data_IF_478707908870
#
_entry.id   IF_478707908870
#
_cell.length_a   1.000
_cell.length_b   1.000
_cell.length_c   1.000
_cell.angle_alpha   90.00
_cell.angle_beta   90.00
_cell.angle_gamma   90.00
#
_symmetry.space_group_name_H-M   'P 1'
#
loop_
_entity.id
_entity.type
_entity.pdbx_description
1 polymer ?
#
# COMPACT_ATOMS: atom_id res chain seq x y z
N UNK A 1 -37.29 9.97 -42.68
CA UNK A 1 -36.82 9.51 -41.68
C UNK A 1 -35.79 10.31 -41.12
N UNK A 2 -35.99 11.47 -39.96
CA UNK A 2 -34.91 11.96 -39.35
C UNK A 2 -34.33 10.83 -38.11
N UNK A 3 -32.91 10.42 -38.68
CA UNK A 3 -31.98 9.72 -37.58
C UNK A 3 -32.83 10.39 -36.04
N UNK A 4 -33.16 9.13 -35.20
CA UNK A 4 -33.30 9.22 -33.95
C UNK A 4 -31.79 10.22 -33.05
N UNK A 5 -32.02 11.31 -32.58
CA UNK A 5 -31.16 11.89 -31.71
C UNK A 5 -30.13 10.89 -31.12
N UNK A 6 -28.98 10.93 -31.45
CA UNK A 6 -27.51 9.96 -30.34
C UNK A 6 -28.03 10.03 -29.39
N UNK A 7 -28.08 8.86 -28.21
CA UNK A 7 -28.24 9.38 -26.81
C UNK A 7 -27.28 9.98 -26.32
N UNK A 8 -26.88 11.22 -25.65
CA UNK A 8 -25.77 11.85 -25.09
C UNK A 8 -25.35 11.45 -23.69
N UNK A 9 -24.29 10.88 -22.87
CA UNK A 9 -24.31 10.83 -22.03
C UNK A 9 -24.83 12.21 -21.00
N UNK A 10 -25.27 11.89 -19.97
CA UNK A 10 -25.80 13.16 -18.90
C UNK A 10 -24.34 13.26 -18.28
N UNK A 11 -23.85 14.89 -17.77
CA UNK A 11 -22.87 14.79 -16.92
C UNK A 11 -22.77 14.01 -15.66
N UNK A 12 -24.17 13.46 -15.14
CA UNK A 12 -23.92 12.77 -14.10
C UNK A 12 -23.26 11.28 -14.39
N UNK A 13 -23.64 10.65 -15.26
CA UNK A 13 -23.00 9.07 -15.84
C UNK A 13 -21.26 9.62 -16.24
N UNK A 14 -21.48 10.43 -16.82
CA UNK A 14 -19.78 11.02 -16.88
C UNK A 14 -18.79 10.96 -15.23
N UNK A 15 -19.48 11.94 -14.74
CA UNK A 15 -18.88 11.77 -13.57
C UNK A 15 -19.13 10.28 -12.76
N UNK A 16 -20.15 9.55 -12.99
CA UNK A 16 -20.03 8.23 -12.20
C UNK A 16 -19.32 7.67 -12.98
N UNK A 17 -18.68 7.87 -14.11
CA UNK A 17 -17.86 7.25 -14.99
C UNK A 17 -16.11 6.86 -13.87
N UNK A 18 -16.25 8.41 -14.09
CA UNK A 18 -14.66 9.14 -13.83
C UNK A 18 -14.57 8.50 -12.05
N UNK A 19 -15.73 8.67 -11.66
CA UNK A 19 -15.45 8.00 -10.21
C UNK A 19 -15.29 6.32 -9.73
N UNK A 20 -16.06 5.53 -10.99
CA UNK A 20 -15.62 4.36 -11.28
C UNK A 20 -14.55 4.09 -11.20
N UNK A 21 -14.07 4.93 -12.21
CA UNK A 21 -12.34 4.46 -12.79
C UNK A 21 -11.46 5.03 -11.56
N UNK A 22 -11.65 5.96 -10.73
CA UNK A 22 -10.90 6.17 -9.58
C UNK A 22 -11.54 5.17 -8.70
N UNK A 23 -12.03 4.83 -8.18
CA UNK A 23 -12.32 3.65 -7.05
C UNK A 23 -11.42 2.42 -7.89
N UNK A 24 -11.73 2.11 -8.90
CA UNK A 24 -10.76 0.71 -9.13
C UNK A 24 -9.12 1.03 -9.64
N UNK A 25 -8.57 2.31 -9.76
CA UNK A 25 -7.63 2.34 -9.76
C UNK A 25 -6.60 2.66 -8.20
N UNK A 26 -7.54 3.16 -7.79
CA UNK A 26 -7.41 3.34 -6.32
C UNK A 26 -7.76 2.22 -5.12
N UNK A 27 -8.65 1.10 -5.42
CA UNK A 27 -8.70 -0.28 -4.80
C UNK A 27 -7.45 -1.22 -5.35
N UNK A 28 -7.12 -0.96 -6.44
CA UNK A 28 -5.72 -1.65 -7.32
C UNK A 28 -4.38 -1.00 -6.28
N UNK A 29 -4.48 0.26 -6.59
CA UNK A 29 -3.31 0.19 -5.51
C UNK A 29 -3.19 0.17 -4.13
N UNK A 30 -4.45 0.47 -3.13
CA UNK A 30 -4.33 -0.21 -2.04
C UNK A 30 -4.19 -1.90 -1.78
N UNK A 31 -4.67 -2.43 -2.57
CA UNK A 31 -5.15 -4.19 -2.56
C UNK A 31 -3.17 -4.53 -2.57
N UNK A 32 -2.56 -4.01 -3.44
CA UNK A 32 -1.07 -3.63 -3.57
C UNK A 32 -0.43 -3.59 -2.63
N UNK A 33 -0.87 -3.04 -1.22
CA UNK A 33 -0.27 -2.40 -0.22
C UNK A 33 -0.64 -3.48 1.09
N UNK A 34 -1.91 -3.84 0.94
CA UNK A 34 -2.53 -4.40 1.52
C UNK A 34 -2.08 -5.74 1.75
N UNK A 35 -1.46 -6.59 0.32
CA UNK A 35 -0.89 -7.47 0.08
C UNK A 35 0.34 -7.99 0.42
N UNK A 36 0.61 -6.49 0.11
CA UNK A 36 2.73 -6.47 0.40
C UNK A 36 2.82 -6.70 2.11
N UNK A 37 1.73 -6.45 2.78
CA UNK A 37 1.85 -6.94 4.09
C UNK A 37 1.56 -8.02 4.81
N UNK A 38 0.31 -8.48 4.03
CA UNK A 38 -0.65 -9.99 4.60
C UNK A 38 0.18 -11.14 3.97
N UNK A 39 0.68 -10.86 2.89
CA UNK A 39 1.53 -12.01 2.01
C UNK A 39 3.15 -11.62 2.12
N UNK A 40 3.50 -11.19 1.10
CA UNK A 40 4.54 -11.15 0.68
C UNK A 40 4.58 -9.97 -0.86
N UNK A 41 5.58 -9.34 -0.82
CA UNK A 41 5.96 -8.54 -1.77
C UNK A 41 5.57 -8.62 -3.27
N UNK A 42 6.04 -9.90 -3.55
CA UNK A 42 6.04 -10.49 -4.53
C UNK A 42 4.92 -10.90 -5.15
N UNK A 43 3.55 -11.26 -4.29
CA UNK A 43 2.40 -11.24 -4.57
C UNK A 43 1.78 -9.98 -4.85
N UNK A 44 2.13 -9.08 -4.16
CA UNK A 44 1.46 -7.52 -4.90
C UNK A 44 1.48 -7.10 -5.88
N UNK A 45 2.34 -7.36 -6.88
CA UNK A 45 2.17 -6.91 -8.41
C UNK A 45 1.22 -7.75 -9.36
N UNK A 46 0.81 -9.16 -8.45
CA UNK A 46 -0.50 -9.95 -9.12
C UNK A 46 -1.55 -9.29 -8.94
N UNK A 47 -1.92 -8.33 -7.98
CA UNK A 47 -2.89 -7.40 -8.24
C UNK A 47 -3.12 -6.57 -9.29
N UNK A 48 -1.96 -6.63 -9.88
CA UNK A 48 -2.26 -5.63 -11.41
C UNK A 48 -2.87 -6.59 -12.39
N UNK A 49 -2.09 -8.25 -12.43
CA UNK A 49 -3.06 -9.03 -13.53
C UNK A 49 -4.00 -8.86 -13.27
N UNK A 50 -4.47 -8.84 -11.85
CA UNK A 50 -6.23 -9.17 -11.75
C UNK A 50 -6.92 -8.25 -12.05
N UNK A 51 -6.66 -7.06 -11.89
CA UNK A 51 -7.27 -5.44 -12.26
C UNK A 51 -7.85 -6.00 -13.35
N UNK A 52 -6.48 -6.06 -14.42
CA UNK A 52 -6.85 -6.63 -16.00
C UNK A 52 -7.52 -8.06 -16.22
N UNK A 53 -7.21 -8.64 -15.81
CA UNK A 53 -7.86 -10.00 -15.53
C UNK A 53 -9.93 -9.73 -15.41
N UNK A 54 -10.12 -9.01 -14.19
CA UNK A 54 -11.44 -8.29 -13.80
C UNK A 54 -12.31 -7.38 -15.10
N UNK A 55 -11.25 -6.74 -15.65
CA UNK A 55 -11.41 -5.82 -17.45
C UNK A 55 -12.13 -7.03 -18.41
N UNK A 56 -11.11 -7.66 -18.33
CA UNK A 56 -11.16 -9.02 -19.25
C UNK A 56 -12.44 -10.01 -19.09
N UNK A 57 -12.54 -10.18 -18.01
CA UNK A 57 -13.56 -11.32 -17.52
C UNK A 57 -14.70 -10.44 -17.98
N UNK A 58 -15.08 -9.20 -17.59
CA UNK A 58 -16.52 -8.08 -17.99
C UNK A 58 -16.48 -8.23 -19.86
N UNK A 59 -15.68 -7.69 -19.54
CA UNK A 59 -15.52 -7.18 -21.54
C UNK A 59 -15.62 -8.89 -22.41
N UNK A 60 -15.50 -9.82 -21.81
CA UNK A 60 -15.63 -11.49 -22.53
C UNK A 60 -17.23 -11.82 -22.44
N UNK A 61 -17.59 -11.57 -21.02
CA UNK A 61 -19.37 -11.41 -20.13
C UNK A 61 -19.88 -10.63 -21.21
N UNK A 62 -20.11 -9.53 -21.30
CA UNK A 62 -20.65 -8.48 -22.51
C UNK A 62 -20.62 -8.34 -23.68
N UNK A 63 -19.31 -9.46 -24.56
CA UNK A 63 -19.57 -9.25 -25.62
C UNK A 63 -20.03 -10.82 -25.97
N UNK A 64 -20.49 -11.96 -24.75
CA UNK A 64 -21.18 -13.27 -25.04
C UNK A 64 -22.78 -13.45 -24.98
N UNK A 65 -23.36 -11.94 -24.59
CA UNK A 65 -24.19 -11.89 -24.00
C UNK A 65 -24.89 -11.20 -25.33
N UNK A 66 -24.04 -10.78 -26.33
CA UNK A 66 -24.54 -10.29 -27.42
C UNK A 66 -24.78 -8.84 -27.56
N UNK A 67 -24.51 -7.76 -26.22
CA UNK A 67 -24.01 -6.51 -26.12
C UNK A 67 -23.63 -6.51 -24.67
N UNK A 68 -23.72 -4.93 -24.89
CA UNK A 68 -23.30 -4.67 -23.18
C UNK A 68 -24.64 -4.44 -22.27
N UNK A 69 -26.01 -4.18 -23.02
CA UNK A 69 -27.33 -4.29 -22.35
C UNK A 69 -27.87 -4.99 -23.13
N UNK A 70 -28.36 -5.79 -22.67
CA UNK A 70 -30.01 -6.40 -23.10
C UNK A 70 -31.01 -5.71 -23.66
N UNK A 71 -32.05 -6.12 -24.48
CA UNK A 71 -33.24 -5.31 -24.60
C UNK A 71 -34.32 -5.63 -23.20
N UNK A 72 -34.36 -6.71 -22.37
CA UNK A 72 -34.79 -6.78 -20.97
C UNK A 72 -34.28 -6.07 -20.14
N UNK A 73 -32.94 -5.83 -19.76
CA UNK A 73 -32.10 -5.38 -19.08
C UNK A 73 -32.82 -3.83 -18.47
N UNK A 74 -33.14 -3.35 -19.05
CA UNK A 74 -34.03 -1.53 -18.70
C UNK A 74 -32.96 -0.47 -19.43
N UNK A 75 -33.50 0.56 -19.02
CA UNK A 75 -32.52 1.67 -19.81
C UNK A 75 -31.13 1.55 -19.45
N UNK A 76 -30.20 2.14 -20.23
CA UNK A 76 -28.67 2.11 -20.14
C UNK A 76 -28.15 2.45 -18.54
N UNK A 77 -28.64 3.45 -18.36
CA UNK A 77 -28.21 4.04 -17.15
C UNK A 77 -28.82 3.26 -15.66
N UNK A 78 -29.78 2.90 -15.87
CA UNK A 78 -30.50 1.70 -14.48
C UNK A 78 -29.18 0.77 -14.08
N UNK A 79 -28.49 0.06 -15.63
CA UNK A 79 -27.56 -0.89 -15.74
C UNK A 79 -26.62 -0.61 -15.32
N UNK A 80 -25.97 0.60 -15.51
CA UNK A 80 -24.48 0.86 -14.97
C UNK A 80 -24.59 1.11 -13.78
N UNK A 81 -25.78 1.71 -12.94
CA UNK A 81 -25.94 1.80 -11.50
C UNK A 81 -26.01 0.36 -10.75
N UNK A 82 -26.79 -0.46 -11.43
CA UNK A 82 -26.81 -2.18 -10.78
C UNK A 82 -25.37 -2.46 -10.57
N UNK A 83 -24.45 -2.06 -11.25
CA UNK A 83 -23.02 -2.85 -12.22
C UNK A 83 -22.18 -2.09 -10.91
N UNK A 84 -22.21 -0.36 -11.02
CA UNK A 84 -21.44 0.07 -10.06
C UNK A 84 -21.91 -0.50 -8.37
N UNK A 85 -23.21 -0.69 -7.86
CA UNK A 85 -23.81 -1.31 -6.55
C UNK A 85 -22.75 -2.65 -6.68
N UNK A 86 -22.49 -3.09 -7.50
CA UNK A 86 -21.84 -4.44 -7.91
C UNK A 86 -20.59 -4.40 -7.04
N UNK A 87 -20.24 -3.62 -7.98
CA UNK A 87 -18.27 -3.20 -7.65
C UNK A 87 -17.98 -2.55 -6.27
N UNK A 88 -19.07 -1.71 -6.13
CA UNK A 88 -19.16 -1.90 -4.58
C UNK A 88 -19.31 -2.46 -3.07
N UNK A 89 -19.90 -3.43 -3.95
CA UNK A 89 -20.15 -5.31 -2.37
C UNK A 89 -19.28 -5.55 -2.94
N UNK A 90 -18.94 -5.74 -4.00
CA UNK A 90 -17.42 -6.59 -4.76
C UNK A 90 -16.52 -6.39 -3.56
N UNK A 91 -15.99 -4.84 -3.26
CA UNK A 91 -14.67 -4.08 -3.34
C UNK A 91 -14.87 -4.47 -1.45
N UNK A 92 -16.07 -4.21 -0.99
CA UNK A 92 -16.30 -4.67 0.13
C UNK A 92 -16.24 -5.54 0.89
N UNK A 93 -16.36 -7.29 0.27
CA UNK A 93 -16.05 -8.15 0.48
C UNK A 93 -14.86 -8.43 0.15
N UNK A 94 -13.88 -8.17 -1.03
CA UNK A 94 -12.65 -8.57 -1.32
C UNK A 94 -11.75 -7.88 0.25
N UNK A 95 -12.22 -6.74 0.80
CA UNK A 95 -11.43 -6.18 1.87
C UNK A 95 -11.77 -7.02 3.15
N UNK A 96 -12.87 -7.18 3.64
CA UNK A 96 -13.40 -8.46 4.25
C UNK A 96 -12.67 -9.99 4.03
N UNK A 97 -12.68 -10.07 2.89
CA UNK A 97 -11.50 -11.29 2.80
C UNK A 97 -10.28 -11.09 3.11
N UNK A 98 -9.34 -9.79 2.75
CA UNK A 98 -8.02 -9.86 3.24
C UNK A 98 -7.89 -9.61 4.10
N UNK A 99 -9.06 -9.34 5.49
CA UNK A 99 -8.69 -9.52 6.96
C UNK A 99 -8.42 -10.83 7.61
N UNK A 100 -9.61 -11.82 6.83
CA UNK A 100 -10.00 -13.42 7.20
C UNK A 100 -9.43 -14.25 6.98
N UNK A 101 -8.66 -14.28 5.03
CA UNK A 101 -8.14 -15.30 4.92
C UNK A 101 -6.05 -14.89 4.73
N UNK A 102 -5.93 -15.55 5.73
CA UNK A 102 -4.35 -15.16 6.07
C UNK A 102 -3.63 -16.33 5.57
N UNK A 103 -3.32 -16.88 4.21
CA UNK A 103 -2.21 -18.05 4.15
C UNK A 103 -1.09 -17.73 4.52
N UNK A 104 -0.43 -18.73 4.70
CA UNK A 104 1.26 -18.64 4.59
C UNK A 104 2.03 -18.78 3.43
N UNK A 105 1.89 -18.24 2.60
CA UNK A 105 2.45 -18.26 1.13
C UNK A 105 3.37 -19.10 0.66
N UNK A 106 4.29 -19.25 1.90
CA UNK A 106 5.38 -19.98 1.49
C UNK A 106 5.50 -21.65 1.67
N UNK A 107 4.13 -21.79 2.01
CA UNK A 107 3.36 -22.99 1.82
C UNK A 107 2.76 -23.33 1.03
N UNK A 108 2.54 -22.75 -0.10
CA UNK A 108 1.86 -22.79 -1.45
C UNK A 108 2.48 -24.34 -2.26
N UNK A 109 3.16 -24.55 -2.17
CA UNK A 109 3.77 -26.05 -2.73
C UNK A 109 4.01 -26.97 -1.82
N UNK A 110 3.59 -26.92 -0.42
CA UNK A 110 3.23 -27.89 0.59
C UNK A 110 1.93 -27.89 0.70
N UNK A 111 0.75 -27.15 1.35
CA UNK A 111 -0.27 -27.64 1.86
C UNK A 111 -1.06 -26.78 0.47
N UNK A 112 -2.23 -28.06 -0.22
CA UNK A 112 -3.09 -27.82 -0.96
C UNK A 112 -4.14 -26.63 -0.34
N UNK A 113 -4.66 -26.81 0.47
CA UNK A 113 -5.30 -25.69 1.45
C UNK A 113 -5.04 -24.06 1.42
N UNK A 114 -3.65 -24.15 1.64
CA UNK A 114 -3.14 -23.13 1.44
C UNK A 114 -3.01 -22.42 -0.27
N UNK A 115 -3.22 -23.15 -1.36
CA UNK A 115 -3.13 -23.33 -2.48
C UNK A 115 -4.48 -22.75 -2.65
N UNK A 116 -5.55 -22.95 -2.52
CA UNK A 116 -6.85 -23.09 -1.90
C UNK A 116 -7.29 -21.88 -1.79
N UNK A 117 -6.79 -21.58 -0.44
CA UNK A 117 -6.67 -19.90 0.04
C UNK A 117 -6.05 -19.32 -0.97
N UNK A 118 -5.22 -19.00 -1.55
CA UNK A 118 -4.75 -18.36 -1.81
C UNK A 118 -5.10 -18.20 -3.53
N UNK A 119 -5.90 -19.20 -4.24
CA UNK A 119 -6.50 -19.12 -5.40
C UNK A 119 -7.40 -18.60 -5.36
N UNK A 120 -8.51 -18.54 -3.77
CA UNK A 120 -10.18 -18.05 -3.52
C UNK A 120 -9.87 -16.51 -3.20
N UNK A 121 -8.68 -16.18 -2.86
CA UNK A 121 -8.45 -14.60 -2.13
C UNK A 121 -7.77 -13.91 -4.07
N UNK A 122 -7.22 -14.69 -4.60
CA UNK A 122 -6.66 -13.90 -5.88
C UNK A 122 -8.14 -13.79 -6.40
N UNK A 123 -9.02 -14.97 -6.80
CA UNK A 123 -10.55 -15.01 -7.32
C UNK A 123 -11.17 -13.86 -7.46
N UNK A 124 -11.52 -13.70 -5.77
CA UNK A 124 -12.09 -12.97 -5.33
C UNK A 124 -11.58 -11.53 -5.13
N UNK A 125 -10.34 -11.21 -5.33
CA UNK A 125 -9.74 -9.47 -5.61
C UNK A 125 -10.47 -9.37 -6.81
N UNK A 126 -10.25 -10.53 -7.88
CA UNK A 126 -10.65 -9.79 -9.19
C UNK A 126 -11.96 -9.08 -9.28
N UNK A 127 -13.49 -9.71 -8.62
CA UNK A 127 -14.14 -9.23 -8.59
C UNK A 127 -15.08 -7.95 -8.74
N UNK A 128 -13.95 -6.75 -7.59
CA UNK A 128 -14.56 -5.92 -7.75
C UNK A 128 -13.71 -4.84 -9.31
N UNK A 129 -12.93 -5.72 -9.60
CA UNK A 129 -12.35 -5.44 -11.35
C UNK A 129 -13.49 -5.57 -12.34
N UNK A 130 -14.44 -7.11 -12.28
CA UNK A 130 -15.35 -7.44 -12.96
C UNK A 130 -16.22 -6.28 -13.25
N UNK A 131 -16.77 -5.70 -11.86
CA UNK A 131 -17.74 -4.94 -11.70
C UNK A 131 -17.27 -3.48 -12.36
N UNK A 132 -16.08 -3.08 -11.99
CA UNK A 132 -15.83 -1.24 -12.56
C UNK A 132 -15.37 -1.71 -14.00
N UNK A 133 -14.98 -2.90 -14.52
CA UNK A 133 -15.05 -3.07 -16.09
C UNK A 133 -16.43 -3.29 -16.91
N UNK A 134 -17.17 -3.78 -16.14
CA UNK A 134 -18.55 -4.35 -16.72
C UNK A 134 -19.71 -2.69 -16.35
N UNK A 135 -19.17 -1.77 -15.88
CA UNK A 135 -19.16 -0.57 -16.19
C UNK A 135 -18.83 0.36 -16.99
N UNK A 136 -17.54 0.52 -16.94
CA UNK A 136 -16.98 0.94 -18.20
C UNK A 136 -17.12 0.84 -19.61
N UNK A 137 -16.78 -0.88 -19.84
CA UNK A 137 -17.43 -1.30 -21.02
C UNK A 137 -18.40 -0.98 -21.37
N UNK A 138 -19.38 -0.78 -20.77
CA UNK A 138 -21.10 -0.32 -21.25
C UNK A 138 -21.49 1.03 -21.60
N UNK A 139 -20.42 1.70 -20.58
CA UNK A 139 -20.71 3.53 -21.02
C UNK A 139 -20.42 3.78 -22.29
N UNK A 140 -18.84 2.82 -22.75
CA UNK A 140 -18.88 3.10 -23.87
C UNK A 140 -19.50 2.21 -25.05
N UNK A 141 -20.52 1.32 -24.68
CA UNK A 141 -20.99 0.78 -25.91
C UNK A 141 -22.10 1.78 -26.03
N UNK A 142 -22.72 1.67 -25.19
CA UNK A 142 -23.51 2.81 -25.01
C UNK A 142 -24.08 4.10 -25.58
N UNK A 143 -22.63 5.14 -25.46
CA UNK A 143 -22.29 5.97 -26.28
C UNK A 143 -21.58 6.17 -26.92
N UNK A 144 -21.20 5.41 -28.23
CA UNK A 144 -20.48 5.18 -29.00
C UNK A 144 -19.89 6.22 -29.88
N UNK A 145 -21.07 7.19 -29.78
CA UNK A 145 -20.52 8.52 -31.22
C UNK A 145 -19.92 9.27 -30.14
N UNK A 146 -19.77 9.18 -28.83
CA UNK A 146 -19.27 10.33 -27.50
C UNK A 146 -18.43 9.58 -26.67
N UNK A 147 -17.88 8.74 -27.63
CA UNK A 147 -16.98 7.37 -26.23
C UNK A 147 -15.43 8.27 -26.14
N UNK A 148 -15.20 9.06 -27.10
CA UNK A 148 -13.74 10.17 -26.72
C UNK A 148 -13.85 11.30 -24.92
N UNK A 149 -15.77 11.47 -24.94
CA UNK A 149 -15.66 11.92 -23.56
C UNK A 149 -16.06 11.16 -22.67
N UNK A 150 -16.38 9.46 -22.65
CA UNK A 150 -16.46 8.59 -21.32
C UNK A 150 -15.11 8.08 -21.56
N UNK A 151 -14.23 8.05 -22.53
CA UNK A 151 -12.76 7.61 -22.03
C UNK A 151 -11.65 8.64 -21.39
N UNK A 152 -12.50 10.18 -21.85
CA UNK A 152 -11.94 11.28 -20.85
C UNK A 152 -12.11 11.36 -19.63
N UNK A 153 -13.62 11.24 -19.14
CA UNK A 153 -13.84 10.72 -18.18
C UNK A 153 -13.23 9.71 -16.79
N UNK A 154 -12.96 8.38 -17.90
CA UNK A 154 -12.44 7.48 -17.31
C UNK A 154 -10.55 7.98 -17.03
N UNK A 155 -9.99 8.29 -17.89
CA UNK A 155 -8.68 8.47 -18.00
C UNK A 155 -8.00 9.67 -16.59
N UNK A 156 -9.29 10.83 -16.71
CA UNK A 156 -9.17 11.52 -15.31
C UNK A 156 -9.85 10.87 -13.73
N UNK A 157 -10.39 10.39 -14.11
CA UNK A 157 -11.00 9.20 -13.39
C UNK A 157 -9.87 8.43 -12.76
N UNK A 158 -9.24 7.59 -13.55
CA UNK A 158 -8.23 7.11 -13.08
C UNK A 158 -6.92 7.64 -12.45
N UNK A 159 -6.48 8.80 -13.15
CA UNK A 159 -5.19 9.22 -12.27
C UNK A 159 -5.73 10.21 -11.39
N UNK A 160 -7.15 10.62 -11.05
CA UNK A 160 -7.29 11.11 -9.60
C UNK A 160 -7.26 10.09 -8.42
N UNK A 161 -7.59 8.98 -9.26
CA UNK A 161 -7.92 7.60 -7.91
C UNK A 161 -6.25 7.28 -8.05
N UNK A 162 -5.62 7.52 -8.73
CA UNK A 162 -3.65 7.28 -8.36
C UNK A 162 -3.71 8.38 -7.40
N UNK A 163 -3.70 9.78 -7.77
CA UNK A 163 -3.63 11.21 -6.42
C UNK A 163 -4.08 10.79 -5.45
N UNK A 164 -5.43 10.14 -5.56
CA UNK A 164 -5.58 9.88 -3.88
C UNK A 164 -5.07 8.72 -3.20
N UNK A 165 -4.79 7.79 -3.53
CA UNK A 165 -3.72 6.69 -3.08
C UNK A 165 -2.68 7.58 -2.76
N UNK A 166 -1.69 8.23 -3.27
CA UNK A 166 -0.24 9.03 -3.25
C UNK A 166 0.05 9.91 -2.13
N UNK A 167 -1.49 10.25 -1.83
CA UNK A 167 -1.37 11.38 -0.76
C UNK A 167 -2.47 11.27 0.59
N UNK A 168 -3.47 10.52 -0.12
CA UNK A 168 -4.33 10.14 1.25
C UNK A 168 -3.79 8.74 1.87
N UNK A 169 -3.38 8.12 1.04
CA UNK A 169 -2.80 6.77 2.19
C UNK A 169 -2.24 7.00 3.92
N UNK A 170 -1.11 7.99 3.71
CA UNK A 170 -0.45 8.18 4.64
C UNK A 170 -1.70 8.58 6.04
N UNK A 171 -2.70 9.06 6.00
CA UNK A 171 -4.42 9.70 6.51
C UNK A 171 -5.28 8.64 6.76
N UNK A 172 -5.55 8.35 5.62
CA UNK A 172 -6.82 7.04 5.44
C UNK A 172 -6.52 5.44 5.93
N UNK A 173 -4.93 5.60 5.46
CA UNK A 173 -4.83 4.08 5.74
C UNK A 173 -4.94 3.14 4.72
N UNK A 174 -4.57 1.95 4.32
CA UNK A 174 -4.81 1.71 3.50
C UNK A 174 -6.81 0.78 3.30
N UNK A 175 -6.65 0.15 4.65
CA UNK A 175 -8.50 0.27 4.90
C UNK A 175 -9.19 1.02 4.16
N UNK A 176 -9.28 2.86 4.72
CA UNK A 176 -9.66 3.60 4.56
C UNK A 176 -9.39 3.99 3.02
N UNK A 177 -8.98 3.80 2.27
CA UNK A 177 -8.44 3.83 1.17
C UNK A 177 -9.44 2.98 0.32
N UNK A 178 -9.41 1.46 1.04
CA UNK A 178 -10.69 0.67 -0.04
C UNK A 178 -11.89 1.36 0.24
N UNK A 179 -12.26 1.22 1.52
CA UNK A 179 -13.52 1.52 1.84
C UNK A 179 -14.13 2.74 1.12
N UNK A 180 -13.03 3.46 0.87
CA UNK A 180 -13.86 4.66 0.46
C UNK A 180 -14.33 4.82 -1.17
N UNK A 181 -13.20 3.63 -1.89
CA UNK A 181 -13.56 3.28 -3.17
C UNK A 181 -15.00 2.90 -3.32
N UNK A 182 -15.21 1.88 -2.13
CA UNK A 182 -16.64 1.02 -2.06
C UNK A 182 -17.93 2.32 -2.12
N UNK A 183 -17.35 3.45 -1.38
CA UNK A 183 -18.27 4.50 -1.18
C UNK A 183 -18.44 5.08 -2.36
N UNK A 184 -17.04 5.56 -3.13
CA UNK A 184 -17.35 5.77 -4.54
C UNK A 184 -17.95 5.34 -5.72
N UNK A 185 -17.42 4.16 -5.80
CA UNK A 185 -18.98 3.03 -6.49
C UNK A 185 -20.40 3.16 -6.20
N UNK A 186 -20.62 3.18 -4.72
CA UNK A 186 -21.74 3.48 -4.30
C UNK A 186 -22.26 4.65 -5.07
N UNK A 187 -21.94 5.73 -4.54
CA UNK A 187 -21.87 6.91 -5.08
C UNK A 187 -21.97 7.49 -7.01
N UNK A 188 -21.51 6.90 -7.47
CA UNK A 188 -21.50 6.22 -9.01
C UNK A 188 -23.24 5.46 -9.04
N UNK A 189 -23.22 4.94 -8.43
CA UNK A 189 -24.96 3.74 -8.51
C UNK A 189 -25.66 4.79 -8.81
N UNK A 190 -25.74 5.78 -7.84
CA UNK A 190 -26.88 7.13 -7.14
C UNK A 190 -26.82 7.81 -8.57
N UNK A 191 -25.41 8.60 -9.05
CA UNK A 191 -25.29 9.37 -10.29
C UNK A 191 -25.95 8.75 -11.62
N UNK A 192 -25.35 7.11 -11.61
CA UNK A 192 -26.14 6.82 -12.94
C UNK A 192 -28.01 6.68 -12.93
N UNK A 193 -28.67 6.28 -11.76
CA UNK A 193 -30.00 6.58 -11.29
C UNK A 193 -30.53 8.00 -11.56
N UNK A 194 -30.20 8.91 -11.92
CA UNK A 194 -29.85 10.27 -12.51
C UNK A 194 -31.19 11.23 -11.25
N UNK A 195 -31.28 10.71 -10.03
CA UNK A 195 -31.89 11.44 -8.83
C UNK A 195 -33.18 10.98 -8.70
N UNK A 196 -33.43 10.54 -9.88
CA UNK A 196 -35.01 10.28 -10.39
C UNK A 196 -36.16 9.05 -9.58
N UNK A 197 -35.03 8.56 -8.63
CA UNK A 197 -35.76 7.91 -7.36
C UNK A 197 -34.80 7.62 -6.48
N UNK A 198 -34.37 8.32 -4.89
CA UNK A 198 -33.49 7.92 -4.12
C UNK A 198 -34.25 6.49 -3.91
N UNK A 199 -34.12 5.26 -4.36
CA UNK A 199 -34.40 3.92 -3.98
C UNK A 199 -33.55 3.97 -2.32
N UNK A 200 -34.93 3.61 -1.55
CA UNK A 200 -33.99 3.82 -0.22
C UNK A 200 -32.92 2.93 0.24
N UNK A 201 -32.99 1.71 -1.03
CA UNK A 201 -32.01 0.33 -0.88
C UNK A 201 -30.09 1.64 -1.26
N UNK A 202 -30.71 2.38 -1.64
CA UNK A 202 -29.16 3.17 -2.57
C UNK A 202 -28.79 3.77 -1.52
N UNK A 203 -29.58 4.60 -0.84
CA UNK A 203 -29.04 5.07 0.27
C UNK A 203 -28.66 4.62 1.92
N UNK A 204 -29.46 3.80 1.75
CA UNK A 204 -28.93 2.40 3.19
C UNK A 204 -27.66 1.60 2.68
N UNK A 205 -27.28 1.90 1.39
CA UNK A 205 -26.13 1.07 0.92
C UNK A 205 -24.79 2.22 1.09
N UNK A 206 -24.96 3.21 0.53
CA UNK A 206 -24.41 4.41 0.93
C UNK A 206 -24.12 4.30 2.47
N UNK A 207 -25.29 5.04 3.03
CA UNK A 207 -25.01 4.63 5.04
C UNK A 207 -24.02 3.54 5.70
N UNK A 208 -24.56 2.36 4.95
CA UNK A 208 -23.63 1.17 5.52
C UNK A 208 -22.10 1.05 4.95
N UNK A 209 -21.71 1.29 3.78
CA UNK A 209 -20.44 1.41 3.22
C UNK A 209 -19.67 2.60 3.94
N UNK A 210 -20.33 3.78 4.54
CA UNK A 210 -19.86 4.50 5.14
C UNK A 210 -19.71 4.33 6.76
N UNK A 211 -20.63 3.59 7.43
CA UNK A 211 -20.26 2.52 8.47
C UNK A 211 -19.60 1.97 8.67
N UNK A 212 -18.96 0.98 7.39
CA UNK A 212 -18.13 -0.27 7.24
C UNK A 212 -16.58 0.73 7.69
N UNK A 213 -17.03 1.25 6.66
CA UNK A 213 -15.49 2.47 6.67
C UNK A 213 -15.39 3.22 7.77
N UNK A 214 -16.09 3.55 8.87
CA UNK A 214 -16.03 4.30 10.37
C UNK A 214 -15.49 2.69 11.11
N UNK A 215 -16.01 2.19 11.14
CA UNK A 215 -15.79 1.06 11.77
C UNK A 215 -14.38 0.20 11.72
N UNK A 216 -13.74 0.23 10.61
CA UNK A 216 -12.41 -0.03 10.20
C UNK A 216 -11.50 0.99 10.55
N UNK A 217 -11.72 2.20 10.82
CA UNK A 217 -10.64 3.57 10.32
C UNK A 217 -9.43 3.19 11.70
N UNK A 218 -9.65 1.97 12.47
CA UNK A 218 -8.50 1.66 13.19
C UNK A 218 -7.63 0.55 12.25
N UNK A 219 -7.00 0.41 11.62
CA UNK A 219 -6.93 -0.58 10.71
C UNK A 219 -5.55 -1.35 11.08
N UNK A 220 -5.03 -1.02 12.11
CA UNK A 220 -3.81 -2.03 12.63
C UNK A 220 -4.16 -3.47 13.30
N UNK A 221 -5.12 -3.48 14.07
CA UNK A 221 -5.73 -4.68 14.44
C UNK A 221 -6.47 -5.58 12.97
N UNK A 222 -6.63 -5.09 11.82
CA UNK A 222 -6.70 -5.60 10.77
C UNK A 222 -5.90 -6.10 10.03
N UNK A 223 -4.51 -4.91 9.81
CA UNK A 223 -3.55 -5.92 8.42
C UNK A 223 -2.61 -6.16 9.69
N UNK A 224 -2.95 -7.38 9.95
CA UNK A 224 -1.65 -8.33 10.12
C UNK A 224 -0.57 -9.07 8.91
N UNK A 225 0.56 -8.49 9.93
CA UNK A 225 1.38 -9.12 8.43
C UNK A 225 1.88 -10.73 8.71
N UNK A 226 2.17 -11.39 7.63
CA UNK A 226 1.97 -12.80 7.30
C UNK A 226 3.12 -13.50 8.48
N UNK A 227 2.60 -14.67 8.91
CA UNK A 227 3.25 -15.24 9.66
C UNK A 227 4.80 -15.62 9.37
N UNK A 228 5.36 -15.27 8.86
CA UNK A 228 6.68 -15.25 8.33
C UNK A 228 7.37 -14.42 7.75
N UNK A 229 7.14 -13.45 8.27
CA UNK A 229 7.63 -12.13 8.54
C UNK A 229 8.20 -11.68 9.67
N UNK A 230 9.30 -10.86 9.30
CA UNK A 230 10.10 -10.53 10.28
C UNK A 230 9.62 -9.70 11.95
N UNK A 231 8.67 -8.90 11.22
CA UNK A 231 7.34 -8.17 12.36
C UNK A 231 6.62 -8.94 13.04
N UNK A 232 6.35 -10.13 12.38
CA UNK A 232 5.47 -11.61 12.86
C UNK A 232 5.83 -12.02 13.81
N UNK A 233 7.04 -12.13 13.72
CA UNK A 233 8.67 -13.22 14.18
C UNK A 233 9.05 -12.46 15.37
N UNK A 234 9.31 -11.35 15.11
CA UNK A 234 9.86 -10.43 16.82
C UNK A 234 8.71 -9.35 17.79
N UNK A 235 7.41 -9.86 17.01
CA UNK A 235 6.28 -9.50 17.67
C UNK A 235 5.64 -10.56 18.72
N UNK A 236 6.21 -11.55 18.87
CA UNK A 236 5.77 -12.61 19.86
C UNK A 236 6.32 -11.96 21.57
N UNK A 237 5.06 -12.66 22.47
CA UNK A 237 5.47 -12.07 24.05
C UNK A 237 6.15 -13.03 24.15
N UNK A 238 6.86 -13.89 23.51
CA UNK A 238 7.61 -15.12 24.24
C UNK A 238 9.42 -13.97 23.96
N UNK A 239 9.88 -12.71 23.93
CA UNK A 239 10.98 -12.16 23.27
C UNK A 239 10.88 -10.85 23.77
N UNK A 240 9.83 -10.35 24.87
CA UNK A 240 9.52 -9.21 25.43
C UNK A 240 9.60 -7.83 24.45
N UNK A 241 9.38 -8.24 23.56
CA UNK A 241 9.17 -7.12 22.32
C UNK A 241 7.41 -7.07 22.36
N UNK A 242 6.38 -6.50 23.59
CA UNK A 242 4.92 -6.43 23.44
C UNK A 242 4.58 -5.29 22.24
N UNK A 243 5.37 -4.30 21.69
CA UNK A 243 4.06 -3.20 21.15
C UNK A 243 5.27 -2.96 19.92
N UNK A 244 4.58 -2.94 19.10
CA UNK A 244 4.67 -1.57 17.60
C UNK A 244 4.91 -0.04 18.45
N UNK A 245 5.33 0.16 18.92
CA UNK A 245 5.23 1.79 18.99
C UNK A 245 5.20 2.79 17.93
N UNK A 246 5.29 2.83 16.67
CA UNK A 246 5.00 3.62 15.85
C UNK A 246 4.51 2.78 14.77
N UNK A 247 3.50 3.25 14.00
CA UNK A 247 3.26 3.12 12.91
C UNK A 247 2.95 4.01 11.90
N UNK A 248 3.41 4.02 10.40
CA UNK A 248 3.03 5.51 9.57
C UNK A 248 3.10 4.76 7.93
N UNK A 249 1.93 5.00 7.54
CA UNK A 249 2.00 4.37 6.17
C UNK A 249 2.26 5.61 5.40
N UNK A 250 2.86 5.07 4.27
CA UNK A 250 3.37 5.82 2.44
C UNK A 250 3.33 5.38 1.72
N UNK A 251 3.09 5.94 0.56
CA UNK A 251 2.66 5.34 -0.75
C UNK A 251 3.80 4.21 -0.53
N UNK A 252 5.04 4.63 -0.02
CA UNK A 252 5.99 3.29 -0.75
C UNK A 252 5.45 2.32 -0.01
N UNK A 253 5.00 2.18 1.47
CA UNK A 253 4.85 0.95 2.08
C UNK A 253 4.67 1.50 3.55
N UNK A 254 4.60 0.33 4.63
CA UNK A 254 3.71 0.40 5.83
C UNK A 254 5.02 0.72 6.55
N UNK A 255 5.60 1.56 7.34
CA UNK A 255 6.90 1.47 8.60
C UNK A 255 6.24 1.17 9.81
N UNK A 256 6.68 0.03 10.43
CA UNK A 256 6.30 0.02 12.11
C UNK A 256 7.72 -0.10 12.53
N UNK A 257 7.59 0.19 13.23
CA UNK A 257 8.71 0.63 15.06
C UNK A 257 8.00 -0.31 15.48
N UNK A 258 9.21 -1.43 16.01
CA UNK A 258 9.34 -1.99 17.47
C UNK A 258 9.92 -1.61 18.69
N UNK A 259 9.34 -1.47 19.80
CA UNK A 259 9.58 -1.64 21.03
C UNK A 259 11.22 -1.54 21.10
N UNK A 260 12.01 -0.89 22.12
CA UNK A 260 13.49 -0.76 22.20
C UNK A 260 13.60 -2.18 22.84
N UNK A 261 14.83 -2.70 22.69
CA UNK A 261 15.23 -3.86 23.11
C UNK A 261 16.96 -3.46 23.04
N UNK A 262 17.39 -4.81 24.05
CA UNK A 262 18.94 -4.67 24.05
C UNK A 262 19.32 -6.12 23.06
N UNK A 263 20.38 -5.80 22.55
CA UNK A 263 20.35 -7.20 21.28
C UNK A 263 22.36 -6.99 20.75
N UNK A 264 22.33 -8.06 20.31
CA UNK A 264 23.39 -7.42 19.45
C UNK A 264 23.28 -6.40 18.33
N UNK A 265 24.29 -6.20 17.64
CA UNK A 265 23.78 -5.29 16.94
C UNK A 265 23.13 -5.29 15.39
N UNK A 266 22.61 -5.33 14.81
CA UNK A 266 21.94 -5.82 13.14
C UNK A 266 22.67 -5.07 12.23
N UNK A 267 23.53 -4.94 11.83
CA UNK A 267 23.55 -4.47 10.21
C UNK A 267 23.67 -4.86 9.06
N UNK A 268 22.65 -4.89 8.08
CA UNK A 268 22.47 -5.46 6.94
C UNK A 268 22.42 -6.62 6.85
N UNK A 269 21.53 -7.06 8.02
CA UNK A 269 21.45 -8.90 8.30
C UNK A 269 22.34 -9.57 8.71
N UNK A 270 23.81 -9.43 9.28
CA UNK A 270 24.49 -9.41 10.03
C UNK A 270 23.90 -9.66 11.52
N UNK A 271 23.97 -11.05 11.43
CA UNK A 271 24.07 -11.12 13.25
C UNK A 271 25.29 -11.92 13.74
N UNK A 272 25.81 -10.71 14.05
CA UNK A 272 26.95 -11.01 14.69
C UNK A 272 26.96 -11.35 16.36
N UNK A 273 27.90 -12.25 16.56
CA UNK A 273 27.95 -12.77 18.55
C UNK A 273 29.26 -10.77 18.66
N UNK A 274 28.35 -9.97 18.61
CA UNK A 274 29.13 -8.56 19.08
C UNK A 274 28.50 -8.41 20.53
N UNK A 275 29.47 -9.10 21.39
CA UNK A 275 29.20 -7.86 22.67
C UNK A 275 30.48 -6.78 22.57
N UNK A 276 29.87 -5.74 23.62
CA UNK A 276 28.51 -5.63 23.94
C UNK A 276 27.11 -5.75 23.73
N UNK A 277 26.29 -5.66 23.67
CA UNK A 277 24.86 -5.54 23.55
C UNK A 277 24.73 -3.98 23.29
N UNK A 278 23.59 -3.68 22.26
CA UNK A 278 23.19 -2.52 22.47
C UNK A 278 21.99 -1.74 22.78
N UNK A 279 21.14 -0.96 23.19
CA UNK A 279 20.03 -0.04 22.68
C UNK A 279 19.45 -0.31 21.43
N UNK A 280 18.36 -1.11 20.56
CA UNK A 280 18.02 -1.34 18.95
C UNK A 280 16.76 -0.96 19.32
N UNK A 281 16.25 -0.14 18.24
CA UNK A 281 14.74 -0.29 17.82
C UNK A 281 14.70 -1.11 16.35
N UNK A 282 14.03 -1.83 16.13
CA UNK A 282 13.57 -2.48 14.68
C UNK A 282 12.82 -1.66 14.20
N UNK A 283 12.95 -1.32 12.84
CA UNK A 283 11.90 -0.73 11.73
C UNK A 283 11.84 -1.77 10.81
N UNK A 284 10.52 -1.83 10.40
CA UNK A 284 10.02 -2.80 9.19
C UNK A 284 9.50 -1.88 8.41
N UNK A 285 9.58 -2.29 6.81
CA UNK A 285 8.37 -1.49 6.04
C UNK A 285 7.52 -2.68 5.35
N UNK A 286 6.91 -2.67 5.20
CA UNK A 286 5.70 -3.67 5.13
C UNK A 286 5.51 -4.93 5.57
N UNK A 287 6.23 -4.99 7.51
CA UNK A 287 6.47 -5.84 7.86
C UNK A 287 7.86 -6.89 7.68
N UNK A 288 8.61 -6.38 6.87
CA UNK A 288 9.66 -7.19 6.45
C UNK A 288 10.63 -6.24 6.38
N UNK A 289 11.73 -6.45 5.74
CA UNK A 289 13.28 -5.85 5.31
C UNK A 289 13.48 -4.88 6.26
N UNK A 290 13.52 -5.81 7.78
CA UNK A 290 14.55 -4.72 8.86
C UNK A 290 15.43 -4.16 9.19
N UNK A 291 15.48 -2.37 9.44
CA UNK A 291 16.88 -1.89 9.60
C UNK A 291 16.55 -1.95 10.95
N UNK A 292 17.48 -1.54 11.79
CA UNK A 292 17.85 -1.40 12.94
C UNK A 292 17.96 0.53 13.50
N UNK A 293 18.04 1.18 14.21
CA UNK A 293 17.87 2.08 14.81
C UNK A 293 19.34 1.66 16.06
N UNK A 294 19.72 2.34 16.28
CA UNK A 294 20.97 2.12 17.65
C UNK A 294 21.11 3.45 18.89
N UNK A 295 20.42 3.25 19.56
CA UNK A 295 20.53 3.96 20.57
C UNK A 295 22.10 4.72 20.64
N UNK A 296 22.25 5.53 20.60
CA UNK A 296 23.52 7.06 20.71
C UNK A 296 23.29 7.76 21.49
N UNK A 297 23.82 8.27 22.24
CA UNK A 297 23.66 9.48 23.50
C UNK A 297 24.45 10.83 22.40
N UNK A 298 25.67 11.17 21.42
CA UNK A 298 25.54 11.96 20.96
C UNK A 298 27.39 11.09 20.02
N UNK A 299 27.53 10.73 20.30
CA UNK A 299 28.67 9.83 19.49
C UNK A 299 28.72 9.00 18.69
N UNK A 300 29.05 8.96 17.29
CA UNK A 300 28.59 7.37 16.62
C UNK A 300 29.75 6.19 16.94
N UNK A 301 30.96 7.04 17.38
CA UNK A 301 32.05 6.28 17.55
C UNK A 301 31.79 5.48 18.84
N UNK A 302 30.98 5.66 19.77
CA UNK A 302 30.57 4.52 20.62
C UNK A 302 29.83 3.37 20.16
N UNK A 303 29.35 3.59 19.05
CA UNK A 303 29.54 1.97 18.36
C UNK A 303 30.40 1.61 17.83
N UNK A 304 30.99 0.64 18.49
CA UNK A 304 32.07 0.12 18.85
C UNK A 304 32.23 -1.17 17.42
N UNK A 305 30.79 -1.91 17.32
CA UNK A 305 30.64 -2.38 16.09
C UNK A 305 30.65 -1.75 14.79
N UNK A 306 30.89 -0.81 14.42
CA UNK A 306 30.30 -0.34 13.06
C UNK A 306 31.72 -0.84 12.56
N UNK A 307 33.18 -0.79 13.15
CA UNK A 307 33.92 -1.03 12.09
C UNK A 307 34.36 -2.40 11.96
N UNK A 308 33.19 -3.22 12.60
CA UNK A 308 33.19 -4.47 12.01
C UNK A 308 32.24 -4.96 11.21
N UNK A 309 31.52 -4.14 10.90
CA UNK A 309 30.53 -4.76 10.16
C UNK A 309 30.85 -4.44 8.12
N UNK A 310 30.35 -5.42 7.52
CA UNK A 310 30.52 -5.31 6.22
C UNK A 310 30.22 -4.20 5.69
N UNK A 311 29.30 -3.42 6.09
CA UNK A 311 29.22 -1.91 5.73
C UNK A 311 30.52 -1.06 5.86
N UNK A 312 31.82 -1.59 6.38
CA UNK A 312 32.81 -0.58 6.70
C UNK A 312 33.86 -1.15 6.17
N UNK A 313 33.81 -2.28 5.27
CA UNK A 313 34.47 -3.14 4.06
C UNK A 313 35.61 -1.66 3.14
N UNK A 314 34.52 -0.98 2.78
CA UNK A 314 34.73 0.57 1.87
C UNK A 314 35.75 1.28 2.74
N UNK A 315 35.62 1.65 4.48
CA UNK A 315 36.37 2.24 5.04
C UNK A 315 38.14 1.74 5.33
N UNK A 316 37.57 0.44 5.23
CA UNK A 316 38.88 -0.49 5.30
C UNK A 316 39.71 -0.63 4.63
N UNK A 317 39.33 -0.99 3.19
CA UNK A 317 40.20 -0.69 2.02
C UNK A 317 40.39 0.30 1.46
N UNK A 318 40.23 1.78 1.60
CA UNK A 318 40.86 3.17 1.57
C UNK A 318 41.49 3.55 2.82
N UNK A 319 41.83 2.36 4.31
CA UNK A 319 42.93 2.60 5.12
C UNK A 319 42.69 3.75 6.02
N UNK A 320 41.13 4.59 5.96
CA UNK A 320 41.03 5.43 7.09
C UNK A 320 40.46 4.80 8.09
N UNK A 321 41.17 4.99 9.11
CA UNK A 321 40.88 4.91 10.61
C UNK A 321 39.81 4.87 11.47
N UNK A 322 39.23 4.16 11.94
CA UNK A 322 38.01 4.43 12.39
C UNK A 322 38.36 5.15 13.61
N UNK A 323 37.69 6.48 14.32
CA UNK A 323 37.37 7.23 15.63
C UNK A 323 39.26 7.90 15.77
N UNK A 324 39.89 8.50 14.65
CA UNK A 324 40.67 9.29 14.59
C UNK A 324 40.15 10.42 13.43
N UNK A 325 40.55 11.70 14.23
CA UNK A 325 39.68 12.79 13.58
C UNK A 325 40.52 13.40 12.70
N UNK A 326 41.67 13.04 12.66
CA UNK A 326 42.73 13.72 11.76
C UNK A 326 42.84 12.78 10.54
N UNK A 327 41.85 12.07 10.36
CA UNK A 327 42.76 10.75 9.11
C UNK A 327 41.31 10.99 7.60
N UNK A 328 40.11 11.92 7.40
CA UNK A 328 40.13 12.57 6.58
C UNK A 328 39.07 13.84 6.42
N UNK A 329 39.68 14.37 7.22
CA UNK A 329 38.99 15.87 7.17
C UNK A 329 38.23 16.75 6.05
N UNK A 330 38.30 16.11 4.44
CA UNK A 330 37.80 16.35 3.39
C UNK A 330 36.67 15.70 2.71
N UNK A 331 36.62 14.16 3.47
CA UNK A 331 35.74 12.96 2.86
C UNK A 331 34.00 13.70 2.85
N UNK A 332 33.77 13.83 1.05
CA UNK A 332 31.82 13.67 1.54
C UNK A 332 31.24 12.55 1.24
N UNK A 333 30.57 11.97 1.70
CA UNK A 333 29.60 10.63 1.71
C UNK A 333 28.73 10.75 1.50
N UNK A 334 28.17 10.31 0.36
CA UNK A 334 26.89 9.70 -0.01
C UNK A 334 26.13 8.54 0.39
N UNK A 335 25.11 8.34 1.30
CA UNK A 335 24.40 7.42 1.66
C UNK A 335 22.80 7.09 1.22
N UNK A 336 22.80 6.26 0.26
CA UNK A 336 21.51 5.49 -0.62
C UNK A 336 20.63 4.78 0.11
N UNK A 337 19.83 5.20 0.80
CA UNK A 337 18.88 4.42 1.80
C UNK A 337 19.52 4.62 3.18
N UNK A 338 18.83 5.91 4.42
CA UNK A 338 19.45 5.93 5.10
C UNK A 338 18.96 4.81 6.77
N UNK A 339 17.62 4.44 6.34
CA UNK A 339 16.86 3.13 7.23
C UNK A 339 17.50 3.91 8.54
N UNK A 340 17.72 3.27 9.60
CA UNK A 340 17.98 3.16 10.77
C UNK A 340 19.38 4.43 11.00
N UNK A 341 19.72 4.87 9.88
CA UNK A 341 21.13 5.75 9.77
C UNK A 341 22.55 5.05 10.10
N UNK A 342 22.68 3.83 10.17
CA UNK A 342 23.86 3.18 10.49
C UNK A 342 24.88 3.41 9.35
N UNK A 343 24.84 3.42 7.98
CA UNK A 343 25.57 4.03 7.39
C UNK A 343 25.99 5.54 7.32
N UNK A 344 25.29 6.38 7.83
CA UNK A 344 25.58 7.66 8.49
C UNK A 344 26.17 7.68 9.21
N UNK A 345 26.15 7.21 10.30
CA UNK A 345 26.92 6.59 11.91
C UNK A 345 28.19 6.77 11.46
N UNK A 346 28.21 5.09 10.63
CA UNK A 346 29.60 4.67 10.28
C UNK A 346 30.49 5.98 9.53
N UNK A 347 29.96 6.65 8.76
CA UNK A 347 30.66 7.98 7.97
C UNK A 347 31.48 9.03 9.16
N UNK A 348 30.18 9.20 9.68
CA UNK A 348 30.59 10.12 10.84
C UNK A 348 31.64 9.73 12.09
N UNK A 349 31.50 8.26 12.39
CA UNK A 349 32.40 7.93 13.05
C UNK A 349 33.58 7.50 12.44
N UNK A 350 34.06 7.62 11.20
CA UNK A 350 35.05 8.06 10.11
C UNK A 350 35.63 9.13 10.12
N UNK A 351 34.87 9.84 10.78
CA UNK A 351 35.69 12.04 10.20
C UNK A 351 35.38 11.83 9.06
N UNK A 352 33.67 11.66 8.45
CA UNK A 352 33.32 12.67 7.27
C UNK A 352 33.34 13.69 7.40
N UNK A 353 33.60 14.19 6.93
CA UNK A 353 33.16 15.97 6.73
C UNK A 353 31.70 16.65 6.19
N UNK A 354 31.19 15.79 5.42
CA UNK A 354 29.54 15.77 5.32
C UNK A 354 29.58 14.43 4.91
N UNK A 355 28.15 14.04 5.21
CA UNK A 355 27.91 13.18 5.23
C UNK A 355 26.24 13.61 4.33
N UNK A 356 25.67 13.34 3.00
CA UNK A 356 24.24 13.45 2.47
C UNK A 356 23.87 12.13 2.26
N UNK A 357 22.81 11.95 2.76
CA UNK A 357 21.62 10.89 3.17
C UNK A 357 20.62 10.89 2.13
N UNK A 358 20.42 10.23 1.22
CA UNK A 358 18.93 9.69 0.40
C UNK A 358 18.71 8.68 0.60
N UNK A 359 16.95 9.27 1.40
CA UNK A 359 15.80 7.87 1.44
C UNK A 359 15.33 8.47 0.90
N UNK A 360 14.19 7.13 0.45
CA UNK A 360 12.81 7.83 -0.48
C UNK A 360 11.92 7.63 0.11
N UNK A 361 11.75 6.70 1.64
CA UNK A 361 10.80 6.57 2.39
C UNK A 361 10.52 7.84 2.94
N UNK A 362 9.89 8.72 3.51
CA UNK A 362 9.84 10.10 4.04
C UNK A 362 9.74 9.60 5.35
N UNK A 363 8.73 8.39 6.17
CA UNK A 363 8.85 7.86 7.29
C UNK A 363 9.78 7.58 7.80
N UNK A 364 10.59 7.09 7.21
CA UNK A 364 12.20 6.87 7.71
C UNK A 364 12.92 7.83 8.08
N UNK A 365 12.93 9.02 7.33
CA UNK A 365 13.79 10.16 7.81
C UNK A 365 12.70 10.65 8.75
N UNK A 366 11.93 11.13 8.93
CA UNK A 366 10.92 11.39 10.47
C UNK A 366 11.55 10.81 11.60
N UNK A 367 11.20 9.29 11.47
CA UNK A 367 12.10 8.45 12.67
C UNK A 367 13.19 8.86 12.69
N UNK A 368 14.72 8.95 12.29
CA UNK A 368 15.67 9.72 12.16
C UNK A 368 16.09 10.89 12.68
N UNK A 369 15.42 11.79 12.22
CA UNK A 369 15.64 13.33 12.01
C UNK A 369 14.38 14.18 12.78
N UNK A 370 13.59 13.77 13.49
CA UNK A 370 12.69 13.91 14.12
C UNK A 370 12.36 13.53 15.88
N UNK A 371 11.32 11.99 15.32
CA UNK A 371 10.67 10.79 16.44
C UNK A 371 11.63 10.64 17.42
N UNK A 372 12.40 10.01 16.68
CA UNK A 372 13.55 9.36 17.80
C UNK A 372 14.93 9.75 17.08
N UNK A 373 15.08 11.28 17.11
CA UNK A 373 16.25 11.89 17.16
C UNK A 373 16.80 12.07 18.36
N UNK A 374 16.71 12.15 19.28
CA UNK A 374 17.34 12.36 20.63
C UNK A 374 18.02 10.40 20.77
N UNK A 375 17.02 9.52 20.04
CA UNK A 375 17.40 8.19 21.03
C UNK A 375 18.49 8.10 19.59
N UNK A 376 18.81 8.49 18.54
CA UNK A 376 20.10 8.53 17.39
C UNK A 376 21.17 9.06 17.75
N UNK A 377 20.92 9.87 18.73
CA UNK A 377 22.46 11.03 18.95
C UNK A 377 22.07 12.04 18.05
N UNK A 378 21.12 12.81 18.03
CA UNK A 378 20.68 13.76 16.61
C UNK A 378 21.80 13.45 15.33
N UNK A 379 22.39 12.73 14.77
CA UNK A 379 23.29 12.64 13.90
C UNK A 379 23.13 12.80 12.65
N UNK A 380 21.78 13.68 11.89
CA UNK A 380 21.26 14.49 11.04
C UNK A 380 21.74 15.99 11.19
N UNK A 381 22.00 16.30 12.17
CA UNK A 381 21.92 17.98 12.78
C UNK A 381 23.38 18.08 12.71
N UNK A 382 24.55 16.86 12.48
CA UNK A 382 26.10 16.74 12.57
C UNK A 382 27.02 17.50 10.98
#
# INVERSE_FOLDING_TARGET
MDPEPEPRPPLTALVGVALVSAAAIATQIALTRIYAITLWHHFAYLVVGLALLGFGVAGAWLASRGGAVLPDEGEPTAVLARRARYAAVASLLALLLSMVIRPNALMLLRDAGVAFSLAAMVVLSTVPFVGAGAVIGTALAVWPARAGRVYAADLVGGGLGALVVAFGIGTLGAIGIVGGCALAFALAGVLFDGGRRWRPGAVTFLGLSLVVLLALADEDDWILPAPTKELSLVHRPQLGIDAVEHRAWTPHGRIDVLGEVVGPPLVAGEVGHFEPRWRVRIVTQDGAAPTTMHGVDADPRELTFLPRSTTAVAWVVRGVPFATPESDEGARVLVIGVGGGVDVMLALAHGAARVDGVEINPAILELTTSRYADFVGHFADS
#
